data_IF_461110414030
#
_entry.id   IF_461110414030
#
_cell.length_a   1.000
_cell.length_b   1.000
_cell.length_c   1.000
_cell.angle_alpha   90.00
_cell.angle_beta   90.00
_cell.angle_gamma   90.00
#
_symmetry.space_group_name_H-M   'P 1'
#
loop_
_entity.id
_entity.type
_entity.pdbx_description
1 polymer ?
#
# COMPACT_ATOMS: atom_id res chain seq x y z
N UNK A 1 -8.14 -15.74 -5.84
CA UNK A 1 -8.82 -15.96 -4.25
C UNK A 1 -9.15 -14.97 -3.53
N UNK A 2 -10.30 -15.44 -2.82
CA UNK A 2 -11.18 -14.16 -2.40
C UNK A 2 -10.31 -13.86 -0.92
N UNK A 3 -9.56 -12.41 -1.13
CA UNK A 3 -9.00 -11.98 0.18
C UNK A 3 -10.20 -12.34 1.44
N UNK A 4 -9.90 -12.72 2.13
CA UNK A 4 -10.23 -12.47 3.63
C UNK A 4 -10.47 -11.47 4.31
N UNK A 5 -11.19 -10.24 3.80
CA UNK A 5 -11.29 -9.20 4.86
C UNK A 5 -10.92 -9.17 6.42
N UNK A 6 -10.43 -8.55 7.06
CA UNK A 6 -10.33 -8.59 8.50
C UNK A 6 -11.16 -7.47 8.99
N UNK A 7 -12.27 -7.52 9.64
CA UNK A 7 -13.15 -6.42 10.05
C UNK A 7 -12.16 -5.92 11.11
N UNK A 8 -12.12 -4.38 11.11
CA UNK A 8 -11.54 -3.80 11.93
C UNK A 8 -12.68 -2.36 12.25
N UNK A 9 -12.40 -1.91 13.64
CA UNK A 9 -13.20 -1.04 14.17
C UNK A 9 -11.82 0.16 15.04
N UNK A 10 -12.32 1.72 13.81
CA UNK A 10 -11.61 3.10 13.82
C UNK A 10 -12.50 3.98 14.58
N UNK A 11 -11.73 5.03 15.04
CA UNK A 11 -12.31 5.89 15.52
C UNK A 11 -12.14 7.05 14.58
N UNK A 12 -12.73 7.86 13.51
CA UNK A 12 -12.22 9.21 12.73
C UNK A 12 -12.41 9.71 13.32
N UNK A 13 -12.17 11.20 12.64
CA UNK A 13 -12.44 12.60 12.81
C UNK A 13 -14.16 12.86 11.94
N UNK A 14 -15.01 13.36 12.68
CA UNK A 14 -16.33 13.76 11.71
C UNK A 14 -16.32 14.11 10.36
N UNK A 15 -15.00 14.40 10.14
CA UNK A 15 -15.33 15.45 8.58
C UNK A 15 -14.86 14.81 7.63
N UNK A 16 -13.42 13.35 8.05
CA UNK A 16 -12.52 12.89 7.61
C UNK A 16 -14.18 11.87 6.77
N UNK A 17 -14.85 10.93 8.04
CA UNK A 17 -16.21 10.11 7.89
C UNK A 17 -17.04 10.39 6.50
N UNK A 18 -17.11 11.95 7.34
CA UNK A 18 -18.29 12.24 6.17
C UNK A 18 -17.75 12.59 4.76
N UNK A 19 -15.92 13.42 4.36
CA UNK A 19 -15.58 12.77 3.33
C UNK A 19 -15.46 11.79 2.44
N UNK A 20 -15.30 10.85 3.31
CA UNK A 20 -15.14 9.13 2.46
C UNK A 20 -16.58 8.67 1.85
N UNK A 21 -17.40 8.85 2.88
CA UNK A 21 -18.59 8.74 2.37
C UNK A 21 -19.26 9.75 0.98
N UNK A 22 -18.63 10.51 0.58
CA UNK A 22 -18.94 11.23 -0.34
C UNK A 22 -18.25 11.05 -1.49
N UNK A 23 -17.10 10.42 -1.22
CA UNK A 23 -16.16 10.13 -2.14
C UNK A 23 -16.72 8.12 -2.36
N UNK A 24 -16.96 7.88 -2.06
CA UNK A 24 -17.59 6.67 -2.22
C UNK A 24 -18.74 6.84 -2.78
N UNK A 25 -19.28 7.42 -2.47
CA UNK A 25 -20.79 7.61 -3.46
C UNK A 25 -20.59 8.21 -5.07
N UNK A 26 -19.78 8.90 -5.18
CA UNK A 26 -18.83 9.39 -5.87
C UNK A 26 -18.18 8.67 -7.13
N UNK A 27 -17.45 7.52 -6.66
CA UNK A 27 -17.36 6.11 -7.16
C UNK A 27 -17.42 4.99 -7.50
N UNK A 28 -19.12 5.02 -7.22
CA UNK A 28 -20.17 3.72 -6.76
C UNK A 28 -19.30 2.78 -6.35
N UNK A 29 -18.63 2.64 -5.20
CA UNK A 29 -17.65 2.15 -4.14
C UNK A 29 -18.59 2.23 -2.94
N UNK A 30 -18.44 0.98 -1.85
CA UNK A 30 -18.13 0.95 -0.31
C UNK A 30 -17.43 1.90 0.14
N UNK A 31 -17.92 2.65 1.58
CA UNK A 31 -17.20 3.54 2.32
C UNK A 31 -15.69 2.48 2.83
N UNK A 32 -15.94 1.31 3.04
CA UNK A 32 -14.83 0.49 3.93
C UNK A 32 -13.68 0.36 2.01
N UNK A 33 -14.33 0.45 1.21
CA UNK A 33 -13.41 0.39 0.14
C UNK A 33 -12.30 1.63 -0.29
N UNK A 34 -12.90 3.03 -0.32
CA UNK A 34 -12.20 4.24 -0.70
C UNK A 34 -11.35 3.89 1.04
N UNK A 35 -11.76 3.67 2.57
CA UNK A 35 -10.67 3.75 3.36
C UNK A 35 -9.87 2.67 3.14
N UNK A 36 -9.82 1.54 3.00
CA UNK A 36 -9.02 0.60 2.51
C UNK A 36 -7.61 0.74 1.35
N UNK A 37 -8.28 1.56 0.26
CA UNK A 37 -7.56 2.35 -0.80
C UNK A 37 -6.85 3.44 -0.26
N UNK A 38 -6.95 4.64 0.57
CA UNK A 38 -6.43 4.97 1.11
C UNK A 38 -5.31 4.69 2.14
N UNK A 39 -5.82 3.79 2.62
CA UNK A 39 -4.94 3.23 3.51
C UNK A 39 -3.77 2.40 3.03
N UNK A 40 -3.78 2.38 1.85
CA UNK A 40 -3.05 1.00 0.64
C UNK A 40 -1.99 2.12 0.17
N UNK A 41 -2.64 3.12 -0.39
CA UNK A 41 -2.04 4.32 -0.96
C UNK A 41 -1.03 4.89 -0.08
N UNK A 42 -1.59 5.14 1.34
CA UNK A 42 -0.15 5.98 2.35
C UNK A 42 0.87 4.95 2.64
N UNK A 43 0.48 3.44 2.81
CA UNK A 43 0.96 2.55 3.56
C UNK A 43 2.43 2.19 2.19
N UNK A 44 2.03 2.87 1.09
CA UNK A 44 2.53 2.27 0.14
C UNK A 44 2.43 1.23 -0.65
N UNK A 45 1.21 0.07 0.00
CA UNK A 45 1.11 -1.36 -0.55
C UNK A 45 0.87 -1.04 -1.85
N UNK A 46 0.06 0.08 -2.34
CA UNK A 46 -0.67 0.19 -3.48
C UNK A 46 0.42 0.10 -4.84
N UNK A 47 1.89 1.22 -4.23
CA UNK A 47 2.57 1.54 -4.93
C UNK A 47 3.72 -0.05 -5.31
N UNK A 48 3.62 -0.92 -4.33
CA UNK A 48 4.31 -2.18 -4.46
C UNK A 48 3.10 -2.90 -5.59
N UNK A 49 1.97 -3.15 -5.16
CA UNK A 49 1.31 -3.75 -5.93
C UNK A 49 1.28 -3.49 -7.64
N UNK A 50 1.60 -2.29 -7.89
CA UNK A 50 1.94 -1.76 -9.19
C UNK A 50 2.90 -1.62 -9.49
N UNK A 51 4.19 -1.61 -8.81
CA UNK A 51 5.32 -2.05 -9.50
C UNK A 51 5.79 -3.67 -9.54
N UNK A 52 4.90 -4.24 -8.79
CA UNK A 52 5.24 -5.77 -8.76
C UNK A 52 4.01 -6.05 -10.38
N UNK A 53 2.84 -5.42 -11.02
CA UNK A 53 2.61 -6.08 -11.84
C UNK A 53 2.75 -5.62 -13.20
N UNK A 54 3.97 -4.43 -13.18
CA UNK A 54 4.62 -3.90 -13.89
C UNK A 54 5.83 -4.22 -14.09
N UNK A 55 6.23 -5.44 -13.25
CA UNK A 55 7.61 -5.88 -13.47
C UNK A 55 7.56 -6.99 -14.46
N UNK A 56 8.32 -6.68 -15.52
CA UNK A 56 8.32 -8.16 -16.02
C UNK A 56 9.88 -8.75 -15.17
N UNK A 57 10.50 -9.05 -14.79
CA UNK A 57 11.63 -9.30 -13.68
C UNK A 57 11.28 -10.99 -13.33
N UNK A 58 12.18 -12.04 -13.55
CA UNK A 58 12.08 -13.66 -13.17
C UNK A 58 11.76 -13.35 -11.38
N UNK A 59 11.46 -14.57 -11.10
CA UNK A 59 11.66 -14.35 -9.46
C UNK A 59 12.85 -14.42 -8.86
N UNK A 60 14.00 -14.87 -9.01
CA UNK A 60 15.15 -14.82 -9.26
C UNK A 60 15.99 -13.65 -9.17
N UNK A 61 15.15 -12.47 -10.42
CA UNK A 61 16.15 -11.23 -10.79
C UNK A 61 15.54 -10.16 -9.74
N UNK A 62 14.19 -10.55 -9.23
CA UNK A 62 13.33 -9.52 -8.26
C UNK A 62 14.09 -9.89 -6.98
N UNK A 63 14.41 -11.21 -6.62
CA UNK A 63 14.73 -10.96 -5.41
C UNK A 63 16.93 -10.55 -5.10
N UNK A 64 17.22 -11.14 -6.09
CA UNK A 64 18.82 -10.32 -6.54
C UNK A 64 18.52 -8.68 -6.19
N UNK A 65 17.38 -8.20 -7.10
CA UNK A 65 17.11 -6.45 -6.87
C UNK A 65 16.69 -6.63 -4.84
N UNK A 66 16.29 -7.21 -4.96
CA UNK A 66 15.59 -6.68 -3.72
C UNK A 66 17.33 -6.89 -2.61
N UNK A 67 17.66 -7.99 -2.27
CA UNK A 67 19.36 -7.46 -1.40
C UNK A 67 20.04 -7.08 -2.35
N UNK A 68 20.09 -6.72 -3.22
CA UNK A 68 21.20 -5.12 -3.34
C UNK A 68 20.50 -3.62 -3.21
N UNK A 69 19.11 -3.87 -2.72
CA UNK A 69 19.11 -2.46 -1.96
C UNK A 69 18.76 -2.65 -1.08
N UNK A 70 18.81 -3.44 -0.53
CA UNK A 70 18.84 -3.88 1.52
C UNK A 70 20.37 -3.27 1.70
N UNK A 71 21.54 -4.27 0.86
CA UNK A 71 22.65 -4.26 1.14
C UNK A 71 23.25 -2.65 0.95
N UNK A 72 22.32 -1.76 0.11
CA UNK A 72 22.60 0.06 -0.14
C UNK A 72 22.64 0.22 0.82
N UNK A 73 20.96 0.27 1.18
CA UNK A 73 20.57 0.83 2.62
C UNK A 73 21.35 0.70 3.66
N UNK A 74 21.19 -0.48 4.06
CA UNK A 74 22.86 -0.78 5.00
C UNK A 74 23.94 -0.09 5.06
N UNK A 75 24.48 -0.17 3.82
CA UNK A 75 26.05 0.65 3.33
C UNK A 75 25.84 2.36 3.67
N UNK A 76 24.81 2.63 3.40
CA UNK A 76 24.41 4.23 3.47
C UNK A 76 24.29 4.47 5.27
N UNK A 77 23.43 3.96 5.76
CA UNK A 77 23.33 3.82 7.59
C UNK A 77 24.42 3.98 7.96
N UNK A 78 25.76 2.92 7.69
CA UNK A 78 27.12 2.92 8.09
C UNK A 78 27.72 3.98 7.86
N UNK A 79 27.87 4.83 6.56
CA UNK A 79 28.22 5.76 5.93
C UNK A 79 27.81 7.05 7.24
N UNK A 80 26.35 7.16 7.71
CA UNK A 80 25.87 8.18 8.06
C UNK A 80 26.59 8.05 9.58
N UNK A 81 26.93 7.22 10.59
CA UNK A 81 27.36 6.95 11.61
C UNK A 81 28.81 7.19 11.64
#
# INVERSE_FOLDING_TARGET
MATTKRKITVYLDPEVARAAKVRAARLDKRDSEVIEDALRAHLGIAALDEAQRLSALSEDAALELANAEVHAARRERRKRR
#
